data_IF_022619614209
#
_entry.id   IF_022619614209
#
_cell.length_a   1.000
_cell.length_b   1.000
_cell.length_c   1.000
_cell.angle_alpha   90.00
_cell.angle_beta   90.00
_cell.angle_gamma   90.00
#
_symmetry.space_group_name_H-M   'P 1'
#
loop_
_entity.id
_entity.type
_entity.pdbx_description
1 polymer ?
#
# COMPACT_ATOMS: atom_id res chain seq x y z
N UNK A 1 1.19 -28.84 -2.56
CA UNK A 1 0.33 -27.85 -1.98
C UNK A 1 -0.32 -27.53 -3.02
N UNK A 2 -1.85 -27.42 -2.49
CA UNK A 2 -3.16 -27.31 -3.30
C UNK A 2 -3.54 -25.66 -2.83
N UNK A 3 -4.34 -25.28 -3.80
CA UNK A 3 -5.29 -24.07 -3.20
C UNK A 3 -6.75 -24.46 -4.38
N UNK A 4 -7.56 -24.33 -3.85
CA UNK A 4 -9.11 -24.01 -4.81
C UNK A 4 -8.97 -23.33 -5.17
N UNK A 5 -9.77 -22.92 -6.74
CA UNK A 5 -9.91 -21.89 -7.89
C UNK A 5 -10.11 -20.74 -7.26
N UNK A 6 -11.44 -20.59 -6.04
CA UNK A 6 -11.62 -19.24 -5.19
C UNK A 6 -10.28 -18.45 -4.53
N UNK A 7 -9.64 -19.67 -4.29
CA UNK A 7 -7.92 -19.20 -2.88
C UNK A 7 -7.29 -19.05 -4.16
N UNK A 8 -6.78 -19.53 -5.36
CA UNK A 8 -6.14 -19.51 -6.14
C UNK A 8 -6.81 -18.00 -7.04
N UNK A 9 -7.59 -17.21 -6.77
CA UNK A 9 -8.09 -16.29 -7.68
C UNK A 9 -7.77 -14.73 -6.95
N UNK A 10 -6.65 -15.29 -5.34
CA UNK A 10 -6.29 -14.56 -4.09
C UNK A 10 -5.17 -14.47 -3.74
N UNK A 11 -4.92 -15.33 -5.02
CA UNK A 11 -3.23 -14.97 -4.68
C UNK A 11 -2.52 -13.71 -5.89
N UNK A 12 -1.69 -13.40 -5.47
CA UNK A 12 -1.20 -12.38 -6.45
C UNK A 12 0.50 -12.96 -6.10
N UNK A 13 0.96 -13.34 -7.10
CA UNK A 13 2.43 -13.68 -7.13
C UNK A 13 3.18 -12.15 -7.58
N UNK A 14 4.29 -12.04 -6.87
CA UNK A 14 5.80 -11.08 -7.07
C UNK A 14 6.02 -10.97 -8.54
N UNK A 15 6.23 -11.94 -8.87
CA UNK A 15 6.45 -12.11 -10.50
C UNK A 15 5.28 -11.70 -11.76
N UNK A 16 4.50 -12.06 -11.19
CA UNK A 16 3.02 -12.38 -12.14
C UNK A 16 2.62 -10.66 -12.03
N UNK A 17 2.87 -9.87 -11.17
CA UNK A 17 2.63 -8.77 -11.30
C UNK A 17 2.58 -7.65 -12.46
N UNK A 18 1.12 -7.20 -12.78
CA UNK A 18 1.13 -6.42 -14.11
C UNK A 18 1.29 -5.26 -13.94
N UNK A 19 2.24 -4.23 -14.51
CA UNK A 19 2.76 -3.11 -14.69
C UNK A 19 2.21 -2.11 -15.23
N UNK A 20 1.58 -0.88 -14.81
CA UNK A 20 1.08 0.15 -15.59
C UNK A 20 1.73 1.02 -15.66
N UNK A 21 3.06 1.21 -16.96
CA UNK A 21 3.98 2.46 -16.95
C UNK A 21 3.35 3.78 -17.33
N UNK A 22 2.28 3.70 -17.42
CA UNK A 22 1.25 5.44 -17.94
C UNK A 22 0.19 5.10 -16.81
N UNK A 23 0.82 5.06 -15.96
CA UNK A 23 -0.93 4.87 -14.75
C UNK A 23 -1.54 6.19 -13.99
N UNK A 24 -0.56 7.15 -14.48
CA UNK A 24 -0.92 8.50 -13.93
C UNK A 24 -0.01 9.72 -15.24
N UNK A 25 -0.79 10.63 -14.86
CA UNK A 25 0.07 11.93 -15.75
C UNK A 25 1.34 12.22 -15.65
N UNK A 26 1.92 12.01 -14.08
CA UNK A 26 3.36 12.59 -14.67
C UNK A 26 4.52 11.47 -14.97
N UNK A 27 3.92 10.32 -15.66
CA UNK A 27 4.63 9.12 -15.59
C UNK A 27 5.53 9.43 -17.09
N UNK A 28 5.23 10.27 -17.78
CA UNK A 28 6.28 10.80 -18.97
C UNK A 28 7.19 11.75 -18.41
N UNK A 29 6.94 12.65 -17.35
CA UNK A 29 7.96 13.78 -16.78
C UNK A 29 9.02 13.39 -16.80
N UNK A 30 10.04 13.55 -17.13
CA UNK A 30 11.97 13.28 -16.77
C UNK A 30 11.74 13.04 -15.24
N UNK A 31 12.54 12.15 -14.88
CA UNK A 31 12.73 11.63 -13.17
C UNK A 31 11.38 10.90 -12.86
N UNK A 32 10.19 10.52 -13.69
CA UNK A 32 8.87 9.49 -13.28
C UNK A 32 9.27 8.74 -14.57
N UNK A 33 9.37 8.53 -15.48
CA UNK A 33 9.19 8.14 -16.74
C UNK A 33 9.38 6.15 -16.78
N UNK A 34 10.13 6.21 -15.38
CA UNK A 34 10.53 4.82 -15.47
C UNK A 34 9.98 4.05 -14.21
N UNK A 35 8.74 4.43 -13.59
CA UNK A 35 8.07 4.09 -12.71
C UNK A 35 6.93 2.83 -12.89
N UNK A 36 6.89 1.97 -12.23
CA UNK A 36 5.79 1.02 -12.73
C UNK A 36 4.99 1.30 -11.39
N UNK A 37 3.84 1.16 -11.62
CA UNK A 37 2.17 1.25 -10.77
C UNK A 37 1.70 -0.27 -10.48
N UNK A 38 1.30 -0.60 -9.79
CA UNK A 38 0.72 -1.89 -9.82
C UNK A 38 -0.52 -1.74 -9.27
N UNK A 39 -1.97 -2.05 -9.36
CA UNK A 39 -3.56 -2.17 -9.14
C UNK A 39 -3.63 -3.51 -8.82
N UNK A 40 -3.28 -3.76 -7.24
CA UNK A 40 -2.93 -5.34 -6.59
C UNK A 40 -4.79 -5.89 -5.64
N UNK A 41 -5.13 -4.87 -5.31
CA UNK A 41 -6.66 -5.24 -4.73
C UNK A 41 -7.12 -3.67 -4.91
N UNK A 42 -8.52 -4.28 -5.44
CA UNK A 42 -9.50 -3.04 -5.53
C UNK A 42 -9.04 -1.91 -6.68
N UNK A 43 -9.94 -0.53 -7.20
CA UNK A 43 -9.89 0.10 -8.34
C UNK A 43 -8.49 1.05 -8.33
N UNK A 44 -7.85 1.05 -6.79
CA UNK A 44 -6.87 1.87 -6.97
C UNK A 44 -7.18 3.38 -7.48
N UNK A 45 -6.30 3.94 -7.90
CA UNK A 45 -6.22 5.80 -8.06
C UNK A 45 -5.80 6.15 -9.51
N UNK A 46 -5.53 4.97 -10.31
CA UNK A 46 -5.11 5.10 -11.30
C UNK A 46 -5.41 5.65 -12.52
N UNK A 47 -5.31 6.58 -13.29
CA UNK A 47 -5.87 7.28 -14.09
C UNK A 47 -5.81 7.18 -15.48
N UNK A 48 -4.92 5.93 -16.01
CA UNK A 48 -5.55 4.78 -17.00
C UNK A 48 -6.41 3.56 -16.77
N UNK A 49 -7.26 4.00 -17.66
CA UNK A 49 -8.68 3.29 -17.18
C UNK A 49 -8.57 1.85 -17.98
N UNK A 50 -7.27 1.15 -18.89
CA UNK A 50 -6.66 -0.06 -19.30
C UNK A 50 -5.73 -0.51 -17.92
N UNK A 51 -5.60 -0.08 -16.73
CA UNK A 51 -4.53 -0.63 -16.14
C UNK A 51 -5.10 -1.94 -15.92
N UNK A 52 -4.50 -2.63 -15.39
CA UNK A 52 -4.74 -4.42 -14.92
C UNK A 52 -4.71 -4.53 -13.20
N UNK A 53 -5.98 -5.00 -13.25
CA UNK A 53 -6.53 -4.99 -11.70
C UNK A 53 -6.54 -6.62 -11.22
N UNK A 54 -5.12 -6.78 -10.17
CA UNK A 54 -5.58 -8.17 -10.45
C UNK A 54 -6.60 -8.97 -9.28
N UNK A 55 -6.87 -8.38 -8.12
CA UNK A 55 -8.20 -8.83 -7.11
C UNK A 55 -8.93 -7.78 -7.27
N UNK A 56 -9.95 -8.11 -7.59
CA UNK A 56 -11.44 -7.25 -8.17
C UNK A 56 -12.23 -6.82 -6.75
N UNK A 57 -12.39 -7.97 -6.20
CA UNK A 57 -12.91 -8.09 -5.04
C UNK A 57 -12.70 -7.05 -4.03
N UNK A 58 -14.01 -6.36 -3.34
CA UNK A 58 -13.86 -5.39 -2.30
C UNK A 58 -13.34 -5.83 -1.15
N UNK A 59 -12.75 -4.47 -0.34
CA UNK A 59 -12.04 -5.44 1.13
C UNK A 59 -12.22 -4.17 2.13
N UNK A 60 -12.92 -3.28 1.66
CA UNK A 60 -12.63 -1.91 2.31
C UNK A 60 -11.83 -0.95 2.25
N UNK A 61 -10.77 -1.46 1.58
CA UNK A 61 -9.49 -0.86 1.13
C UNK A 61 -8.75 -1.05 -0.59
N UNK A 62 -7.75 -0.56 -0.89
CA UNK A 62 -6.91 -0.94 -2.13
C UNK A 62 -5.67 -0.89 -1.65
N UNK A 63 -5.45 -1.66 -2.48
CA UNK A 63 -4.05 -2.23 -2.11
C UNK A 63 -3.00 -2.17 -3.71
N UNK A 64 -2.47 -1.51 -3.77
CA UNK A 64 -1.08 -1.38 -5.02
C UNK A 64 0.38 -1.30 -5.08
N UNK A 65 1.02 -1.19 -5.68
CA UNK A 65 2.27 -1.14 -5.28
C UNK A 65 3.26 -0.15 -6.25
N UNK A 66 4.29 0.01 -5.92
CA UNK A 66 4.83 1.39 -7.06
C UNK A 66 6.59 0.65 -6.53
N UNK A 67 7.17 -0.19 -8.21
CA UNK A 67 8.36 -0.27 -7.97
C UNK A 67 9.06 0.89 -9.14
N UNK A 68 10.62 1.37 -8.66
CA UNK A 68 11.01 2.23 -9.28
C UNK A 68 12.81 2.03 -9.08
N UNK A 69 13.33 2.16 -9.99
CA UNK A 69 14.59 1.93 -10.59
C UNK A 69 15.60 3.58 -9.85
N UNK A 70 16.74 3.55 -9.31
CA UNK A 70 17.46 4.53 -9.08
C UNK A 70 17.12 5.59 -9.38
N UNK A 71 16.62 6.52 -8.47
CA UNK A 71 17.02 8.17 -9.06
C UNK A 71 15.21 8.46 -9.07
N UNK A 72 14.24 7.31 -9.37
CA UNK A 72 13.21 7.46 -10.04
C UNK A 72 12.20 8.01 -9.32
N UNK A 73 11.10 8.97 -9.84
CA UNK A 73 10.40 9.70 -8.49
C UNK A 73 9.33 9.63 -9.08
N UNK A 74 8.09 9.86 -7.91
CA UNK A 74 7.03 9.73 -7.76
C UNK A 74 6.12 11.50 -7.62
N UNK A 75 5.69 12.03 -8.54
CA UNK A 75 5.47 13.36 -8.29
C UNK A 75 4.41 13.81 -7.10
N UNK A 76 4.90 15.50 -6.70
CA UNK A 76 3.48 15.73 -5.66
C UNK A 76 2.54 15.69 -6.33
N UNK A 77 1.91 14.84 -4.55
CA UNK A 77 -0.17 14.47 -4.92
C UNK A 77 -0.25 14.92 -3.12
N UNK A 78 -1.85 14.81 -3.70
CA UNK A 78 -2.20 14.61 -2.34
C UNK A 78 -3.64 13.75 -2.72
N UNK A 79 -4.10 13.04 -1.79
CA UNK A 79 -5.37 12.26 -1.58
C UNK A 79 -6.04 12.83 -0.49
N UNK A 80 -7.79 12.36 -0.73
CA UNK A 80 -8.66 12.63 0.63
C UNK A 80 -9.00 11.67 1.57
N UNK A 81 -8.18 10.27 0.56
CA UNK A 81 -7.78 9.11 1.65
C UNK A 81 -6.69 8.95 2.83
N UNK A 82 -6.77 8.27 3.58
CA UNK A 82 -5.82 7.50 4.41
C UNK A 82 -4.60 7.27 3.39
N UNK A 83 -3.28 7.18 3.07
CA UNK A 83 -2.34 6.50 2.69
C UNK A 83 -0.80 5.96 3.06
N UNK A 84 -1.08 4.67 3.01
CA UNK A 84 0.21 4.06 3.71
C UNK A 84 0.82 3.44 3.15
N UNK A 85 2.29 3.92 3.38
CA UNK A 85 3.62 2.39 2.45
C UNK A 85 4.21 1.69 3.17
N UNK A 86 4.36 0.74 2.67
CA UNK A 86 4.75 -0.10 3.50
C UNK A 86 6.34 -0.36 2.41
N UNK A 87 7.58 -0.22 2.78
CA UNK A 87 8.76 -0.97 2.15
C UNK A 87 8.88 -1.74 2.12
N UNK A 88 9.47 -2.79 1.05
CA UNK A 88 9.40 -4.35 0.76
C UNK A 88 10.91 -4.11 0.29
N UNK A 89 11.24 -3.09 -0.32
CA UNK A 89 12.78 -3.45 -1.05
C UNK A 89 12.85 -2.11 -1.35
N UNK A 90 14.23 -1.66 -1.88
CA UNK A 90 15.09 -0.10 -1.48
C UNK A 90 15.07 0.33 -0.71
N UNK A 91 15.69 1.84 -1.04
CA UNK A 91 15.56 2.94 0.09
C UNK A 91 15.15 4.26 -0.45
N UNK A 92 14.22 4.48 -0.07
CA UNK A 92 13.04 5.41 -0.05
C UNK A 92 13.05 6.88 0.46
N UNK A 93 12.86 8.12 -0.44
CA UNK A 93 13.18 9.00 0.26
C UNK A 93 11.70 10.01 -0.34
N UNK A 94 10.74 9.80 1.21
CA UNK A 94 9.44 10.52 0.65
C UNK A 94 9.29 12.04 1.42
N UNK A 95 8.75 13.44 1.03
CA UNK A 95 9.10 14.49 0.55
C UNK A 95 7.98 14.73 0.71
N UNK A 96 7.70 16.43 1.43
CA UNK A 96 6.33 17.00 1.02
C UNK A 96 6.41 18.17 1.19
N UNK A 97 5.26 19.27 1.34
CA UNK A 97 5.04 20.46 0.90
C UNK A 97 4.47 20.59 -0.57
N UNK A 98 4.10 22.12 -0.78
CA UNK A 98 3.36 22.48 -2.08
C UNK A 98 4.56 22.22 -3.49
N UNK A 99 6.01 22.55 -2.61
CA UNK A 99 7.29 22.41 -3.71
C UNK A 99 8.04 21.21 -3.00
N UNK A 100 7.81 20.53 -2.90
CA UNK A 100 8.69 19.23 -1.84
C UNK A 100 9.56 19.54 -1.11
N UNK A 101 9.56 20.66 -0.68
CA UNK A 101 10.96 21.14 0.28
C UNK A 101 10.43 21.74 1.19
N UNK A 102 9.28 21.32 2.33
CA UNK A 102 9.00 21.10 3.56
C UNK A 102 9.65 20.40 4.20
N UNK A 103 9.96 19.29 4.44
CA UNK A 103 10.52 17.80 4.59
C UNK A 103 10.87 16.68 3.61
N UNK A 104 11.79 16.23 4.35
CA UNK A 104 11.87 14.96 3.99
C UNK A 104 12.01 13.76 5.18
N UNK A 105 11.77 12.45 4.75
CA UNK A 105 12.20 11.10 5.36
C UNK A 105 12.87 9.88 4.66
N UNK A 106 14.26 9.28 5.28
CA UNK A 106 14.67 8.23 4.32
C UNK A 106 13.71 7.16 5.34
N UNK A 107 13.28 6.05 4.22
CA UNK A 107 12.57 4.87 5.01
C UNK A 107 13.68 3.49 4.04
N UNK A 108 13.63 2.63 4.41
CA UNK A 108 14.39 1.43 4.72
C UNK A 108 13.17 0.29 4.72
N UNK A 109 13.33 -1.24 4.20
CA UNK A 109 12.97 -2.43 3.67
C UNK A 109 12.46 -2.62 5.55
N UNK A 110 10.96 -3.05 5.85
CA UNK A 110 9.84 -2.88 6.65
C UNK A 110 9.62 -1.75 7.10
N UNK A 111 9.88 -0.60 7.10
CA UNK A 111 9.88 0.87 7.50
C UNK A 111 8.16 0.78 6.79
N UNK A 112 7.13 1.39 7.71
CA UNK A 112 5.62 2.16 7.39
C UNK A 112 5.84 3.89 7.56
N UNK A 113 5.19 4.48 6.34
CA UNK A 113 5.07 5.59 6.87
C UNK A 113 3.37 5.69 6.42
N UNK A 114 2.35 6.44 6.88
CA UNK A 114 1.06 6.95 6.83
C UNK A 114 1.11 8.30 6.58
N UNK A 115 0.64 8.53 5.11
CA UNK A 115 0.55 9.83 4.48
C UNK A 115 -0.85 10.49 5.55
N UNK A 116 -0.49 11.94 5.73
CA UNK A 116 -1.78 12.20 6.29
C UNK A 116 -2.21 12.56 5.17
N UNK A 117 -3.62 13.19 5.21
CA UNK A 117 -5.00 13.99 4.08
C UNK A 117 -4.10 15.19 3.70
N UNK A 118 -4.70 15.29 2.41
CA UNK A 118 -4.35 16.89 2.29
C UNK A 118 -2.60 16.97 2.15
N UNK A 119 -1.96 16.56 2.32
CA UNK A 119 -0.35 16.60 2.07
C UNK A 119 0.11 16.38 0.64
N UNK A 120 0.34 17.55 0.01
CA UNK A 120 1.13 16.98 -1.45
C UNK A 120 2.19 16.57 -0.79
N UNK A 121 2.58 15.36 -0.96
CA UNK A 121 4.10 14.21 -1.15
C UNK A 121 4.05 13.75 -2.68
N UNK A 122 5.62 13.47 -2.56
CA UNK A 122 6.31 12.58 -3.64
C UNK A 122 7.34 11.53 -2.64
N UNK A 123 7.32 10.25 -3.46
CA UNK A 123 8.62 9.56 -3.40
C UNK A 123 9.68 9.19 -4.21
N UNK A 124 10.64 9.14 -3.75
CA UNK A 124 12.03 8.64 -5.26
C UNK A 124 12.52 7.69 -4.04
N UNK A 125 12.96 6.70 -5.16
CA UNK A 125 13.57 5.72 -4.63
C UNK A 125 15.11 6.00 -4.93
N UNK A 126 15.78 6.78 -3.95
CA UNK A 126 17.79 6.85 -3.48
C UNK A 126 18.48 5.45 -3.34
N UNK A 127 17.85 4.71 -3.36
CA UNK A 127 19.12 3.60 -3.40
C UNK A 127 19.72 2.88 -4.70
N UNK A 128 19.90 2.02 -4.58
CA UNK A 128 21.11 1.62 -5.82
C UNK A 128 20.63 0.73 -6.55
N UNK A 129 19.51 -0.26 -6.29
CA UNK A 129 18.60 -1.17 -7.13
C UNK A 129 17.31 -0.73 -7.40
N UNK A 130 16.18 -1.29 -8.29
CA UNK A 130 15.06 -0.90 -8.14
C UNK A 130 14.32 -1.68 -6.72
N UNK A 131 13.90 -0.51 -5.83
CA UNK A 131 13.07 -0.69 -5.10
C UNK A 131 11.52 -0.90 -5.22
N UNK A 132 10.31 -1.69 -4.37
CA UNK A 132 9.51 -1.78 -4.35
C UNK A 132 8.64 -1.65 -3.35
N UNK A 133 8.01 -1.03 -2.68
CA UNK A 133 6.26 -0.72 -1.54
C UNK A 133 5.53 -1.28 -2.05
N UNK A 134 4.67 -1.84 -1.19
CA UNK A 134 2.88 -1.28 -1.33
C UNK A 134 2.25 -0.01 -0.72
N UNK A 135 1.42 0.12 -1.10
CA UNK A 135 0.88 1.17 -0.77
C UNK A 135 -0.80 0.54 -0.62
N UNK A 136 -1.44 0.94 0.40
CA UNK A 136 -2.62 1.09 0.79
C UNK A 136 -3.85 2.00 1.49
N UNK A 137 -4.73 2.20 0.64
CA UNK A 137 -5.65 3.57 0.75
C UNK A 137 -6.88 2.80 0.93
N UNK A 138 -7.30 3.34 1.66
CA UNK A 138 -8.90 3.84 2.54
C UNK A 138 -9.94 3.63 1.92
N UNK A 139 -10.98 2.14 2.16
CA UNK A 139 -12.08 2.84 1.53
C UNK A 139 -12.45 1.48 -0.26
N UNK A 140 -13.17 1.31 -0.10
CA UNK A 140 -13.70 0.69 -1.78
C UNK A 140 -13.46 1.51 -3.06
N UNK A 141 -13.68 2.48 -2.87
CA UNK A 141 -13.47 3.90 -3.63
C UNK A 141 -13.03 5.10 -3.21
N UNK A 142 -11.28 4.60 -2.95
CA UNK A 142 -10.24 5.64 -3.05
C UNK A 142 -9.71 7.24 -3.59
N UNK A 143 -11.41 7.32 -4.33
CA UNK A 143 -10.98 8.58 -5.03
C UNK A 143 -9.92 8.51 -6.05
N UNK A 144 -9.54 10.33 -6.39
CA UNK A 144 -8.46 10.99 -7.43
C UNK A 144 -7.43 11.26 -7.32
N UNK A 145 -6.39 11.38 -7.19
CA UNK A 145 -4.70 11.85 -7.24
C UNK A 145 -5.46 13.31 -7.48
N UNK A 146 -4.76 14.25 -6.73
CA UNK A 146 -4.60 15.85 -6.78
C UNK A 146 -3.75 15.93 -6.75
N UNK A 147 -2.86 16.43 -7.76
CA UNK A 147 -1.63 16.79 -8.30
C UNK A 147 -1.70 18.32 -8.29
N UNK A 148 -0.07 18.10 -7.40
CA UNK A 148 0.33 19.48 -7.43
C UNK A 148 0.42 20.55 -8.72
N UNK A 149 0.03 21.89 -8.66
CA UNK A 149 0.15 22.47 -9.77
C UNK A 149 1.25 22.48 -10.95
N UNK A 150 2.19 22.38 -10.26
CA UNK A 150 3.49 22.75 -11.25
C UNK A 150 3.60 20.85 -12.02
N UNK A 151 3.15 20.12 -11.49
CA UNK A 151 2.95 18.45 -11.98
C UNK A 151 2.16 18.51 -13.37
N UNK A 152 0.85 19.43 -12.89
CA UNK A 152 -0.22 19.65 -14.23
C UNK A 152 0.64 19.95 -15.00
N UNK A 153 1.23 21.29 -14.83
CA UNK A 153 1.53 22.01 -15.86
C UNK A 153 3.15 21.33 -16.69
N UNK A 154 3.79 20.52 -15.71
CA UNK A 154 5.12 20.07 -16.60
C UNK A 154 4.51 18.82 -17.69
N UNK A 155 3.56 18.20 -16.75
CA UNK A 155 2.89 16.98 -17.82
C UNK A 155 2.37 17.50 -19.36
N UNK A 156 2.09 18.18 -19.22
CA UNK A 156 1.30 18.93 -20.93
C UNK A 156 2.68 18.63 -21.64
N UNK A 157 3.97 19.08 -21.71
CA UNK A 157 5.06 19.49 -22.49
C UNK A 157 5.10 17.69 -23.04
N UNK A 158 4.54 16.53 -22.01
CA UNK A 158 5.45 15.20 -22.69
C UNK A 158 4.25 14.27 -23.07
N UNK A 159 3.01 15.11 -23.47
CA UNK A 159 1.90 14.41 -24.47
C UNK A 159 0.45 13.86 -23.59
N UNK A 160 1.28 13.62 -21.85
CA UNK A 160 0.04 12.80 -20.94
C UNK A 160 -0.94 14.12 -20.70
N UNK A 161 -2.19 13.84 -21.04
CA UNK A 161 -2.84 15.15 -20.61
C UNK A 161 -4.26 14.54 -19.57
N UNK A 162 -4.27 14.87 -18.76
CA UNK A 162 -6.05 14.49 -17.48
C UNK A 162 -6.77 14.84 -18.06
N UNK A 163 -7.95 14.22 -17.49
CA UNK A 163 -9.18 14.88 -17.88
C UNK A 163 -10.59 15.33 -16.84
N UNK A 164 -11.11 16.19 -16.98
CA UNK A 164 -11.52 16.66 -15.53
C UNK A 164 -12.60 15.31 -15.02
N UNK A 165 -12.75 14.51 -15.87
CA UNK A 165 -13.52 12.71 -15.80
C UNK A 165 -12.33 11.98 -15.09
N UNK A 166 -11.40 12.41 -14.58
CA UNK A 166 -10.08 11.60 -14.04
C UNK A 166 -9.96 10.82 -14.93
N UNK A 167 -10.37 10.70 -16.31
CA UNK A 167 -9.25 10.24 -17.19
C UNK A 167 -7.95 10.38 -18.33
N UNK A 168 -6.92 9.72 -18.18
CA UNK A 168 -5.93 10.24 -18.62
C UNK A 168 -5.75 9.91 -20.19
N UNK A 169 -5.82 10.90 -21.29
CA UNK A 169 -5.17 10.82 -22.38
C UNK A 169 -4.03 10.89 -23.21
N UNK A 170 -3.34 9.90 -23.80
CA UNK A 170 -1.91 9.68 -24.36
C UNK A 170 -2.04 10.21 -25.97
N UNK A 171 -1.95 11.84 -26.34
CA UNK A 171 -1.71 12.49 -27.15
C UNK A 171 -0.56 12.10 -28.11
N UNK A 172 0.61 10.80 -27.35
CA UNK A 172 1.69 10.89 -28.18
C UNK A 172 1.53 9.70 -28.95
N UNK A 173 0.72 8.96 -28.66
CA UNK A 173 -0.37 7.43 -29.06
C UNK A 173 -1.49 7.73 -30.31
N UNK A 174 -1.52 9.49 -30.08
CA UNK A 174 -2.72 9.65 -31.07
C UNK A 174 -3.90 9.69 -30.75
N UNK A 175 -4.01 9.47 -29.13
CA UNK A 175 -5.55 9.60 -28.19
C UNK A 175 -6.24 10.95 -28.24
N UNK A 176 -6.84 11.51 -29.17
CA UNK A 176 -8.26 12.62 -28.48
C UNK A 176 -8.78 12.38 -27.46
N UNK A 177 -8.60 14.02 -27.33
CA UNK A 177 -9.70 14.25 -25.91
C UNK A 177 -11.70 14.00 -26.38
N UNK A 178 -11.88 12.86 -25.61
CA UNK A 178 -13.03 12.89 -26.04
C UNK A 178 -14.49 14.04 -26.22
N UNK A 179 -15.62 14.09 -26.93
CA UNK A 179 -16.47 15.41 -26.95
C UNK A 179 -17.03 15.51 -25.40
N UNK A 180 -17.30 16.88 -25.02
CA UNK A 180 -17.66 17.36 -23.85
C UNK A 180 -16.39 17.07 -22.02
N UNK A 181 -15.50 16.87 -22.58
CA UNK A 181 -14.59 16.77 -21.61
C UNK A 181 -13.29 17.69 -21.90
N UNK A 182 -13.08 17.81 -20.84
CA UNK A 182 -11.73 19.14 -20.58
C UNK A 182 -10.89 18.67 -19.97
N UNK A 183 -9.47 19.45 -20.75
CA UNK A 183 -8.05 18.80 -19.47
C UNK A 183 -7.82 19.73 -18.18
N UNK A 184 -8.03 18.96 -17.11
CA UNK A 184 -6.95 19.44 -15.72
C UNK A 184 -6.77 20.69 -15.72
N UNK A 185 -7.18 21.84 -15.65
CA UNK A 185 -6.21 22.94 -15.24
C UNK A 185 -5.38 22.90 -13.80
N UNK A 186 -4.21 23.36 -13.92
CA UNK A 186 -3.63 23.55 -11.94
C UNK A 186 -4.33 24.29 -11.31
N UNK A 187 -4.72 23.82 -10.37
CA UNK A 187 -5.11 23.88 -8.86
C UNK A 187 -4.97 25.96 -8.53
N UNK A 188 -6.08 26.68 -8.29
CA UNK A 188 -5.30 27.85 -8.03
C UNK A 188 -4.57 27.76 -6.73
N UNK A 189 -4.52 28.76 -6.15
CA UNK A 189 -3.99 28.64 -4.94
C UNK A 189 -5.04 28.82 -3.49
N UNK A 190 -6.03 29.22 -3.64
CA UNK A 190 -7.47 29.39 -3.27
C UNK A 190 -8.05 27.75 -3.24
N UNK A 191 -7.98 27.02 -4.17
CA UNK A 191 -8.41 25.64 -4.38
C UNK A 191 -7.66 24.61 -3.20
N UNK A 192 -6.44 24.98 -3.40
CA UNK A 192 -5.48 24.51 -2.76
C UNK A 192 -5.27 24.86 -0.94
N UNK A 193 -6.06 25.81 -0.73
CA UNK A 193 -5.73 26.59 0.62
C UNK A 193 -6.28 25.63 1.90
N UNK A 194 -6.87 24.58 1.87
CA UNK A 194 -6.61 23.22 2.36
C UNK A 194 -5.76 22.45 2.71
N UNK A 195 -4.49 22.11 1.38
CA UNK A 195 -3.54 21.54 1.57
C UNK A 195 -2.90 21.66 2.82
N UNK A 196 -2.43 20.98 3.73
CA UNK A 196 -1.57 20.80 5.08
C UNK A 196 0.02 20.23 4.31
N UNK A 197 0.67 21.33 5.46
CA UNK A 197 2.08 21.34 5.27
C UNK A 197 2.21 20.68 6.43
N UNK A 198 2.77 19.66 6.67
CA UNK A 198 3.26 19.39 8.30
C UNK A 198 4.33 19.47 8.02
N UNK A 199 5.02 19.63 9.54
CA UNK A 199 6.45 20.04 10.24
C UNK A 199 6.65 18.51 10.20
N UNK A 200 8.35 18.42 10.39
CA UNK A 200 8.97 17.28 10.18
C UNK A 200 8.77 15.97 11.51
N UNK A 201 8.26 16.76 12.88
CA UNK A 201 8.16 16.71 13.93
C UNK A 201 6.80 15.98 13.80
N UNK A 202 5.93 16.44 13.07
CA UNK A 202 4.41 16.20 12.92
C UNK A 202 4.22 14.59 11.59
N UNK A 203 5.28 14.97 10.67
CA UNK A 203 5.44 13.28 9.54
C UNK A 203 5.99 12.50 10.51
N UNK A 204 6.83 12.85 11.27
CA UNK A 204 7.62 11.63 11.91
C UNK A 204 6.95 11.03 13.06
N UNK A 205 5.49 11.57 13.45
CA UNK A 205 4.92 10.55 13.95
C UNK A 205 4.02 9.48 13.43
N UNK A 206 4.18 10.03 11.74
CA UNK A 206 3.18 9.09 11.33
C UNK A 206 4.30 8.03 10.63
N UNK A 207 5.42 7.64 10.97
CA UNK A 207 6.60 6.75 10.39
C UNK A 207 6.86 5.65 11.58
N UNK A 208 6.44 4.66 11.31
CA UNK A 208 7.32 3.82 12.01
C UNK A 208 8.02 2.80 11.33
N UNK A 209 9.55 2.86 11.94
CA UNK A 209 10.63 2.05 11.66
C UNK A 209 10.35 0.67 12.20
N UNK A 210 11.00 -0.23 11.37
CA UNK A 210 10.44 -1.78 11.84
C UNK A 210 11.46 -1.82 12.80
N UNK A 211 12.61 -1.39 12.92
CA UNK A 211 13.77 -1.49 14.28
C UNK A 211 12.88 -1.11 15.93
N UNK A 212 11.77 -0.17 15.42
CA UNK A 212 10.97 0.21 16.63
C UNK A 212 9.35 -0.57 16.94
N UNK A 213 9.55 -1.60 16.34
CA UNK A 213 8.84 -2.45 16.13
C UNK A 213 8.21 -2.75 17.70
N UNK A 214 7.49 -3.15 18.55
CA UNK A 214 7.13 -3.71 19.74
C UNK A 214 6.77 -4.68 19.46
N UNK A 215 7.04 -6.45 19.74
CA UNK A 215 6.32 -7.27 19.89
C UNK A 215 5.20 -7.68 21.29
N UNK A 216 3.70 -7.60 20.52
CA UNK A 216 2.81 -7.91 21.77
C UNK A 216 2.70 -9.16 21.71
N UNK A 217 3.51 -9.56 23.13
CA UNK A 217 3.21 -11.14 23.72
C UNK A 217 2.17 -11.63 24.24
N UNK A 218 0.75 -10.79 24.59
CA UNK A 218 -0.40 -11.24 24.59
C UNK A 218 -0.86 -11.05 23.44
N UNK A 219 -0.88 -11.11 22.03
CA UNK A 219 -1.18 -11.71 21.03
C UNK A 219 -1.95 -12.75 20.92
N UNK A 220 -3.22 -13.11 20.99
CA UNK A 220 -3.30 -14.82 21.11
C UNK A 220 -2.69 -15.31 19.58
N UNK A 221 -2.45 -14.46 18.93
CA UNK A 221 -1.53 -15.31 17.57
C UNK A 221 -0.02 -15.70 18.33
N UNK A 222 0.28 -15.12 19.18
CA UNK A 222 1.69 -14.94 19.68
C UNK A 222 1.88 -16.69 20.52
N UNK A 223 2.59 -17.14 19.76
CA UNK A 223 3.38 -18.57 19.81
C UNK A 223 5.01 -18.59 20.23
N UNK A 224 5.31 -19.51 20.82
CA UNK A 224 6.75 -19.85 20.62
C UNK A 224 7.41 -19.64 18.91
N UNK A 225 8.07 -18.39 19.19
CA UNK A 225 8.66 -18.57 17.56
C UNK A 225 8.26 -17.46 16.56
N UNK A 226 6.93 -16.99 17.48
CA UNK A 226 5.69 -15.99 16.57
C UNK A 226 5.56 -14.76 17.34
N UNK A 227 5.68 -13.79 16.66
CA UNK A 227 5.91 -12.45 17.05
C UNK A 227 4.88 -11.51 16.39
N UNK A 228 3.87 -10.68 16.95
CA UNK A 228 2.75 -10.02 16.08
C UNK A 228 3.03 -8.44 16.55
N UNK A 229 3.65 -7.28 16.21
CA UNK A 229 3.71 -6.34 16.36
C UNK A 229 2.17 -5.17 15.50
N UNK A 230 2.04 -4.39 16.16
CA UNK A 230 0.72 -3.65 15.97
C UNK A 230 1.67 -1.89 15.36
N UNK A 231 0.89 -1.78 14.03
CA UNK A 231 1.77 -0.45 13.08
C UNK A 231 0.80 0.48 12.83
N UNK A 232 -0.46 0.21 12.73
CA UNK A 232 -1.59 1.07 12.32
C UNK A 232 -3.49 0.16 13.20
N UNK A 233 -3.42 1.14 13.90
CA UNK A 233 -4.72 0.89 14.51
C UNK A 233 -5.49 1.50 15.53
N UNK A 234 -6.71 2.06 15.42
CA UNK A 234 -7.38 3.26 16.02
C UNK A 234 -7.48 2.92 17.69
N UNK A 235 -7.69 1.20 18.30
CA UNK A 235 -8.16 1.39 19.38
C UNK A 235 -7.19 -0.23 19.93
N UNK A 236 -6.43 -0.33 20.81
CA UNK A 236 -6.09 -1.73 21.05
C UNK A 236 -6.68 -3.26 21.96
N UNK A 237 -7.86 -2.11 22.42
CA UNK A 237 -8.85 -2.93 23.28
C UNK A 237 -9.94 -3.65 22.56
N UNK A 238 -10.07 -3.38 21.64
CA UNK A 238 -10.72 -4.10 20.89
C UNK A 238 -9.74 -5.83 20.36
N UNK A 239 -8.84 -5.42 19.95
CA UNK A 239 -7.91 -6.13 19.15
C UNK A 239 -7.18 -7.19 19.98
N UNK A 240 -7.06 -6.76 21.73
CA UNK A 240 -6.35 -7.63 22.88
C UNK A 240 -4.75 -6.78 22.77
N UNK A 241 -4.37 -5.52 21.71
CA UNK A 241 -2.61 -5.09 21.63
C UNK A 241 -3.03 -4.20 22.13
N UNK A 242 -1.80 -3.69 22.74
CA UNK A 242 -1.10 -2.21 22.91
C UNK A 242 -1.13 -1.22 21.96
N UNK A 243 -1.83 0.04 21.80
CA UNK A 243 -1.74 1.19 20.94
C UNK A 243 -0.70 0.98 20.11
N UNK A 244 -0.91 0.85 18.91
CA UNK A 244 -0.49 0.87 17.68
C UNK A 244 0.55 2.44 17.80
N UNK A 245 1.23 2.58 17.49
CA UNK A 245 1.96 3.74 16.96
C UNK A 245 1.00 4.43 16.31
N UNK A 246 0.65 4.22 14.99
CA UNK A 246 -0.17 5.53 14.44
C UNK A 246 -1.76 4.77 14.95
N UNK A 247 -2.48 5.62 16.21
CA UNK A 247 -3.27 4.57 16.60
C UNK A 247 -4.63 5.69 15.57
N UNK A 248 -4.15 6.89 14.48
CA UNK A 248 -6.00 7.23 13.88
C UNK A 248 -6.62 5.97 13.10
N UNK A 249 -7.66 6.78 12.80
CA UNK A 249 -8.83 5.29 11.65
C UNK A 249 -8.23 5.17 10.60
N UNK A 250 -7.96 4.13 9.64
CA UNK A 250 -7.67 4.46 8.40
C UNK A 250 -8.89 3.59 7.61
N UNK A 251 -9.94 3.02 8.23
CA UNK A 251 -10.37 2.24 7.32
C UNK A 251 -10.20 0.66 7.78
N UNK A 252 -9.01 0.36 7.83
CA UNK A 252 -8.07 -0.87 8.20
C UNK A 252 -7.01 -0.44 9.23
N UNK A 253 -6.40 -1.70 9.43
CA UNK A 253 -5.61 -2.17 10.73
C UNK A 253 -4.03 -2.60 9.90
N UNK A 254 -3.14 -2.39 10.37
CA UNK A 254 -1.86 -3.00 9.90
C UNK A 254 -1.28 -3.58 10.88
N UNK A 255 -0.68 -5.00 10.90
CA UNK A 255 0.21 -5.47 12.00
C UNK A 255 1.38 -5.84 11.23
N UNK A 256 2.48 -6.06 11.57
CA UNK A 256 3.51 -6.90 11.25
C UNK A 256 3.45 -8.08 11.83
N UNK A 257 3.60 -9.96 11.03
CA UNK A 257 4.17 -11.16 11.72
C UNK A 257 5.15 -11.94 11.42
N UNK A 258 6.01 -11.48 12.63
CA UNK A 258 7.49 -12.52 12.19
C UNK A 258 7.25 -13.72 12.65
N UNK A 259 8.25 -14.68 11.85
CA UNK A 259 7.96 -16.28 12.49
C UNK A 259 9.37 -16.37 12.73
N UNK A 260 10.16 -16.97 13.32
CA UNK A 260 11.33 -17.92 13.82
C UNK A 260 11.48 -18.96 12.78
N UNK A 261 12.14 -19.68 12.89
CA UNK A 261 12.73 -21.27 11.99
C UNK A 261 11.09 -21.98 12.88
N UNK A 262 10.63 -22.68 11.83
CA UNK A 262 9.87 -23.64 12.01
C UNK A 262 8.46 -22.80 12.94
N UNK A 263 8.70 -21.99 13.11
CA UNK A 263 7.26 -21.46 14.14
C UNK A 263 6.17 -20.93 13.10
N UNK A 264 4.59 -21.40 14.23
CA UNK A 264 3.48 -21.15 13.47
C UNK A 264 2.56 -20.94 14.38
N UNK A 265 1.73 -20.36 13.79
CA UNK A 265 0.34 -19.46 14.49
C UNK A 265 -0.61 -20.61 15.54
N UNK A 266 -1.40 -20.54 16.17
CA UNK A 266 -2.46 -21.25 16.52
C UNK A 266 -3.26 -21.38 14.96
N UNK A 267 -4.22 -22.80 15.19
CA UNK A 267 -5.40 -22.27 13.90
C UNK A 267 -6.01 -21.43 14.56
N UNK A 268 -6.91 -20.62 13.78
CA UNK A 268 -7.77 -19.32 14.03
C UNK A 268 -8.48 -18.97 12.75
N UNK A 269 -9.68 -18.47 13.45
CA UNK A 269 -10.38 -17.58 12.60
C UNK A 269 -10.61 -16.27 12.67
N UNK A 270 -10.28 -15.17 11.66
CA UNK A 270 -11.02 -13.54 11.67
C UNK A 270 -12.28 -13.49 10.89
N UNK A 271 -13.18 -12.49 11.46
CA UNK A 271 -14.72 -11.98 10.87
C UNK A 271 -13.89 -11.26 10.35
N UNK A 272 -13.12 -10.65 9.74
CA UNK A 272 -12.50 -9.77 8.79
C UNK A 272 -11.78 -10.37 7.68
N UNK A 273 -12.16 -9.48 6.78
CA UNK A 273 -10.42 -10.09 5.13
C UNK A 273 -9.38 -9.47 5.78
N UNK A 274 -8.63 -10.61 5.38
CA UNK A 274 -6.93 -10.27 5.95
C UNK A 274 -6.24 -10.37 4.71
N UNK A 275 -5.31 -9.62 4.35
CA UNK A 275 -4.49 -9.73 3.06
C UNK A 275 -2.96 -9.57 3.97
N UNK A 276 -2.47 -10.88 3.80
CA UNK A 276 -0.35 -11.31 3.55
C UNK A 276 -0.24 -10.57 2.65
N UNK A 277 0.99 -9.97 3.60
CA UNK A 277 2.25 -8.92 2.29
C UNK A 277 3.60 -9.42 2.72
N UNK A 278 3.66 -10.75 1.95
CA UNK A 278 5.08 -11.29 2.24
C UNK A 278 6.78 -10.52 2.39
N UNK A 279 6.72 -9.49 3.63
CA UNK A 279 8.23 -8.77 3.75
C UNK A 279 9.44 -9.43 3.11
N UNK A 280 9.34 -11.05 3.91
CA UNK A 280 10.95 -11.47 3.66
C UNK A 280 10.37 -13.41 3.98
N UNK A 281 11.21 -13.84 3.15
CA UNK A 281 11.40 -15.41 3.55
C UNK A 281 10.37 -16.02 2.93
N UNK A 282 9.83 -17.04 3.62
CA UNK A 282 8.29 -17.94 2.90
C UNK A 282 7.63 -18.35 4.00
N UNK A 283 6.73 -18.63 4.09
CA UNK A 283 5.11 -18.99 4.53
C UNK A 283 4.67 -19.51 3.77
N UNK A 284 4.11 -20.54 4.97
CA UNK A 284 3.11 -21.31 4.50
C UNK A 284 1.59 -21.51 5.38
N UNK A 285 1.01 -21.02 3.81
CA UNK A 285 -0.56 -20.83 4.70
C UNK A 285 -1.27 -22.22 4.31
N UNK A 286 -2.12 -22.41 5.19
CA UNK A 286 -3.56 -23.78 5.43
C UNK A 286 -4.70 -23.17 5.69
N UNK A 287 -5.84 -24.35 5.24
CA UNK A 287 -6.76 -24.04 6.53
C UNK A 287 -7.15 -25.83 6.59
N UNK A 288 -8.52 -25.70 7.02
CA UNK A 288 -9.14 -26.80 7.74
C UNK A 288 -10.28 -27.48 6.65
N UNK A 289 -9.53 -27.20 5.46
CA UNK A 289 -10.61 -27.39 4.17
C UNK A 289 -9.61 -28.60 3.72
N UNK A 290 -8.28 -28.29 3.76
CA UNK A 290 -7.21 -29.13 3.34
C UNK A 290 -6.45 -28.18 2.01
N UNK A 291 -6.81 -26.87 1.81
CA UNK A 291 -5.99 -25.85 0.78
C UNK A 291 -4.68 -25.55 1.46
N UNK A 292 -3.54 -25.45 1.16
CA UNK A 292 -2.08 -25.04 1.49
C UNK A 292 -1.09 -24.51 0.29
N UNK A 293 -0.45 -23.40 0.69
CA UNK A 293 -0.09 -22.37 -0.37
C UNK A 293 1.20 -21.93 0.39
N UNK A 294 2.47 -22.11 -0.32
CA UNK A 294 3.82 -21.45 -0.14
C UNK A 294 3.76 -20.35 -0.61
N UNK A 295 4.13 -18.99 0.19
CA UNK A 295 4.03 -17.69 -0.17
C UNK A 295 5.40 -17.20 -0.02
N UNK A 296 5.96 -16.36 -1.31
CA UNK A 296 7.65 -16.07 -0.93
C UNK A 296 7.28 -14.48 -1.33
N UNK A 297 8.82 -14.07 -0.76
CA UNK A 297 9.06 -12.37 -0.54
C UNK A 297 8.71 -11.60 -1.89
N UNK A 298 7.31 -10.97 -1.95
CA UNK A 298 6.50 -9.82 -2.33
C UNK A 298 5.24 -10.35 -2.87
N UNK A 299 4.92 -11.61 -2.74
CA UNK A 299 3.82 -12.08 -2.53
C UNK A 299 2.44 -11.58 -2.13
N UNK A 300 1.00 -11.41 -2.41
CA UNK A 300 0.19 -10.83 -2.20
C UNK A 300 -0.89 -12.35 -2.09
N UNK A 301 -1.46 -11.99 -0.68
CA UNK A 301 -2.46 -13.29 -0.58
C UNK A 301 -3.89 -12.76 0.39
N UNK A 302 -4.77 -12.47 -0.04
CA UNK A 302 -6.11 -12.47 0.56
C UNK A 302 -6.95 -13.52 1.46
N UNK A 303 -7.07 -13.36 2.57
CA UNK A 303 -8.22 -14.66 2.83
C UNK A 303 -9.46 -14.09 3.24
N UNK A 304 -10.55 -14.77 3.18
CA UNK A 304 -11.57 -14.18 3.26
C UNK A 304 -12.49 -14.28 4.81
N UNK A 305 -13.21 -13.65 5.01
CA UNK A 305 -13.46 -13.83 6.69
C UNK A 305 -14.45 -15.33 6.86
N UNK A 306 -14.23 -15.49 7.68
CA UNK A 306 -14.62 -16.78 8.66
C UNK A 306 -14.09 -18.12 8.20
N UNK A 307 -12.83 -18.37 7.64
CA UNK A 307 -11.78 -19.08 7.20
C UNK A 307 -11.12 -19.56 7.93
N UNK A 308 -10.88 -20.97 8.77
CA UNK A 308 -10.00 -20.86 9.79
C UNK A 308 -8.57 -21.26 8.35
N UNK A 309 -7.55 -21.00 9.66
CA UNK A 309 -6.25 -20.49 8.64
C UNK A 309 -5.16 -20.73 9.81
N UNK A 310 -4.08 -21.38 9.31
CA UNK A 310 -2.76 -21.55 10.43
C UNK A 310 -1.46 -21.22 9.35
N UNK A 311 -0.29 -20.31 9.86
CA UNK A 311 0.56 -19.93 9.18
C UNK A 311 1.80 -20.18 9.91
N UNK A 312 2.44 -20.84 9.08
CA UNK A 312 4.00 -21.34 9.41
C UNK A 312 5.30 -21.22 8.81
N UNK A 313 6.27 -20.98 9.04
CA UNK A 313 7.39 -20.42 8.85
C UNK A 313 8.77 -21.99 8.78
N UNK A 314 9.10 -22.55 7.69
CA UNK A 314 10.10 -23.35 7.66
C UNK A 314 11.63 -22.60 8.14
N UNK A 315 11.68 -21.53 7.28
CA UNK A 315 12.93 -21.02 7.68
C UNK A 315 12.25 -19.35 8.37
N UNK A 316 12.87 -18.29 8.77
CA UNK A 316 12.46 -17.28 9.28
C UNK A 316 12.09 -16.43 8.37
N UNK A 317 10.88 -16.07 8.79
CA UNK A 317 9.79 -15.35 7.69
C UNK A 317 9.39 -14.00 8.21
N UNK A 318 9.05 -13.08 7.46
CA UNK A 318 7.68 -11.85 7.97
C UNK A 318 7.00 -11.72 6.89
N UNK A 319 5.44 -10.95 7.21
CA UNK A 319 4.88 -10.61 6.61
C UNK A 319 3.88 -9.34 7.35
N UNK A 320 3.71 -8.30 6.55
CA UNK A 320 2.69 -7.42 6.57
C UNK A 320 1.42 -7.86 6.80
N UNK A 321 0.20 -7.59 7.87
CA UNK A 321 -1.08 -8.13 7.66
C UNK A 321 -1.54 -6.85 7.67
N UNK A 322 -2.54 -6.93 6.60
CA UNK A 322 -3.71 -5.57 6.53
C UNK A 322 -4.98 -6.42 7.09
N UNK A 323 -5.65 -6.04 7.87
CA UNK A 323 -7.20 -6.08 8.36
C UNK A 323 -8.24 -5.01 7.61
N UNK A 324 -9.57 -5.22 6.82
CA UNK A 324 -10.62 -4.81 7.36
C UNK A 324 -11.24 -4.10 7.95
N UNK A 325 -11.58 -2.76 8.23
CA UNK A 325 -12.67 -1.95 9.17
C UNK A 325 -11.09 -1.70 10.29
N UNK A 326 -11.53 -0.41 10.63
CA UNK A 326 -10.85 -0.06 12.19
C UNK A 326 -11.03 -1.22 13.38
N UNK A 327 -11.99 -1.93 13.48
CA UNK A 327 -12.15 -3.05 14.09
C UNK A 327 -11.90 -4.07 13.88
N UNK A 328 -11.27 -4.72 13.73
CA UNK A 328 -10.66 -6.16 12.99
C UNK A 328 -11.59 -6.91 13.89
N UNK A 329 -11.86 -6.73 15.01
CA UNK A 329 -12.64 -7.99 15.67
C UNK A 329 -11.38 -8.39 16.32
N UNK A 330 -11.94 -9.44 17.43
CA UNK A 330 -11.08 -10.22 18.27
C UNK A 330 -10.02 -11.66 17.69
N UNK A 331 -9.39 -11.96 17.26
CA UNK A 331 -9.32 -13.93 16.85
C UNK A 331 -9.73 -14.88 17.76
N UNK A 332 -10.34 -15.78 17.23
CA UNK A 332 -10.94 -16.84 17.42
C UNK A 332 -10.10 -18.40 17.39
N UNK A 333 -9.05 -18.51 18.26
CA UNK A 333 -8.92 -19.74 18.36
C UNK A 333 -9.73 -21.11 18.07
N UNK A 334 -8.89 -21.85 17.29
CA UNK A 334 -9.54 -23.38 17.16
C UNK A 334 -8.97 -24.16 17.67
#
# INVERSE_FOLDING_TARGET
MFLSPQLRARLVRYPELQPCTNAFIDARSPGSDQKENFTIIGPGVAENPHQFVHIREPHGFNIGGARQPPGCTNSLHSHNTAEVFMIHTGVWRFFWGEHGNAGAVVLEPGDTISIPIHTFRGFENIGKESGFMFAVLGGDDPGHVHWAPDVIEKARDFGLVLLDNGTLVDTTLGEKIPDGNQPVKPSTREEIAYIRTPTVDEMMRNVVSHAALDANLASPLAAIGVRESAVIGADAALDGFATAPIARPHGFTVRVLEFDKGAKTPMHVRNCVEVLLIQRGKLIWRNDAGDSVELGAGDTFTVPPGMARQIEAADGAEAFVVRGDNDPGLVQLL
#
